data_IF_406393666976
#
_entry.id   IF_406393666976
#
_cell.length_a   1.000
_cell.length_b   1.000
_cell.length_c   1.000
_cell.angle_alpha   90.00
_cell.angle_beta   90.00
_cell.angle_gamma   90.00
#
_symmetry.space_group_name_H-M   'P 1'
#
loop_
_entity.id
_entity.type
_entity.pdbx_description
1 polymer ?
#
# COMPACT_ATOMS: atom_id res chain seq x y z
N UNK A 1 5.75 4.13 24.32
CA UNK A 1 4.56 3.51 24.06
C UNK A 1 3.80 4.79 22.89
N UNK A 2 3.63 6.23 23.28
CA UNK A 2 2.52 6.97 22.19
C UNK A 2 3.94 7.20 20.91
N UNK A 3 4.84 7.23 21.35
CA UNK A 3 5.87 7.12 19.82
C UNK A 3 5.71 6.34 18.84
N UNK A 4 6.29 4.63 19.24
CA UNK A 4 6.29 3.93 18.68
C UNK A 4 4.62 3.71 18.15
N UNK A 5 3.74 3.96 18.61
CA UNK A 5 2.50 3.84 17.68
C UNK A 5 2.12 5.18 16.67
N UNK A 6 3.26 6.01 17.12
CA UNK A 6 2.82 7.38 16.32
C UNK A 6 3.15 6.95 14.92
N UNK A 7 4.50 6.26 14.78
CA UNK A 7 5.39 6.22 13.21
C UNK A 7 4.50 5.42 12.67
N UNK A 8 4.11 5.83 10.96
CA UNK A 8 3.39 5.12 9.82
C UNK A 8 5.28 4.83 8.90
N UNK A 9 4.91 4.10 7.93
CA UNK A 9 6.18 3.85 6.84
C UNK A 9 6.37 5.73 5.95
N UNK A 10 5.31 6.15 6.26
CA UNK A 10 5.61 7.50 5.56
C UNK A 10 5.48 8.66 6.11
N UNK A 11 5.48 10.00 6.19
CA UNK A 11 5.67 11.23 7.02
C UNK A 11 4.25 11.66 7.13
N UNK A 12 3.53 11.72 5.79
CA UNK A 12 2.20 12.02 6.20
C UNK A 12 0.94 10.96 6.72
N UNK A 13 1.38 9.79 6.76
CA UNK A 13 0.31 8.88 7.37
C UNK A 13 0.99 9.12 8.42
N UNK A 14 2.12 9.13 9.48
CA UNK A 14 2.21 9.89 10.55
C UNK A 14 1.97 10.63 11.15
N UNK A 15 1.47 12.06 10.07
CA UNK A 15 1.15 13.08 10.86
C UNK A 15 -0.73 13.10 10.71
N UNK A 16 -1.05 12.32 9.78
CA UNK A 16 -2.72 11.82 9.47
C UNK A 16 -2.78 11.29 10.95
N UNK A 17 -2.46 10.38 11.53
CA UNK A 17 -2.44 9.60 12.79
C UNK A 17 -2.08 10.57 13.72
N UNK A 18 -1.32 10.99 14.07
CA UNK A 18 -0.69 12.09 14.88
C UNK A 18 -2.32 13.16 15.31
N UNK A 19 -2.86 13.84 14.22
CA UNK A 19 -3.99 14.18 14.20
C UNK A 19 -5.01 13.42 14.90
N UNK A 20 -5.28 12.35 14.52
CA UNK A 20 -6.21 11.31 14.78
C UNK A 20 -6.08 10.92 16.83
N UNK A 21 -4.91 11.24 16.72
CA UNK A 21 -4.32 10.90 18.53
C UNK A 21 -4.84 11.95 19.13
N UNK A 22 -4.72 13.13 18.76
CA UNK A 22 -4.69 14.53 19.19
C UNK A 22 -6.61 14.68 19.63
N UNK A 23 -6.95 14.30 18.83
CA UNK A 23 -8.25 14.51 18.90
C UNK A 23 -8.75 13.28 20.06
N UNK A 24 -8.23 12.26 19.62
CA UNK A 24 -8.50 10.77 20.81
C UNK A 24 -8.38 10.98 21.86
N UNK A 25 -7.01 11.62 21.90
CA UNK A 25 -6.60 11.92 23.61
C UNK A 25 -7.46 12.70 24.43
N UNK A 26 -7.57 14.36 23.55
CA UNK A 26 -8.69 15.26 24.13
C UNK A 26 -9.66 14.75 24.13
N UNK A 27 -11.02 14.30 23.38
CA UNK A 27 -12.05 13.41 23.70
C UNK A 27 -12.10 12.43 25.10
N UNK A 28 -11.29 11.75 25.23
CA UNK A 28 -11.13 10.26 25.68
C UNK A 28 -10.75 11.21 27.50
N UNK A 29 -9.65 12.40 27.35
CA UNK A 29 -9.61 12.94 28.40
C UNK A 29 -10.75 13.82 28.62
N UNK A 30 -11.75 14.34 28.14
CA UNK A 30 -12.69 15.26 28.56
C UNK A 30 -14.37 14.23 28.73
N UNK A 31 -13.86 12.91 28.15
CA UNK A 31 -15.10 11.40 28.14
C UNK A 31 -14.57 11.36 29.96
N UNK A 32 -13.31 11.03 30.26
CA UNK A 32 -12.80 10.48 31.21
C UNK A 32 -13.21 11.72 32.85
N UNK A 33 -13.08 12.94 32.62
CA UNK A 33 -13.19 14.01 33.15
C UNK A 33 -14.69 13.84 33.25
N UNK A 34 -15.55 14.28 32.28
CA UNK A 34 -16.73 14.02 32.79
C UNK A 34 -17.46 12.82 33.73
N UNK A 35 -16.98 11.67 33.08
CA UNK A 35 -17.60 10.28 33.91
C UNK A 35 -16.97 10.39 35.34
N UNK A 36 -15.88 11.05 35.64
CA UNK A 36 -15.59 11.10 37.33
C UNK A 36 -16.26 12.35 37.69
N UNK A 37 -16.76 12.85 37.48
CA UNK A 37 -17.76 14.13 37.78
C UNK A 37 -19.02 13.62 37.94
N UNK A 38 -19.77 12.67 36.99
CA UNK A 38 -21.03 11.97 37.06
C UNK A 38 -21.08 10.97 37.69
N UNK A 39 -20.50 10.44 37.53
CA UNK A 39 -20.31 9.05 38.59
C UNK A 39 -19.84 8.86 39.98
N UNK A 40 -18.27 9.26 40.18
CA UNK A 40 -17.76 9.31 41.14
C UNK A 40 -17.18 8.33 41.51
N UNK A 41 -17.83 7.74 43.31
CA UNK A 41 -17.39 6.35 42.95
C UNK A 41 -18.23 5.57 42.96
N UNK A 42 -19.57 5.47 42.06
CA UNK A 42 -20.35 4.61 41.60
C UNK A 42 -19.49 3.58 41.00
N UNK A 43 -19.08 2.21 41.16
CA UNK A 43 -18.59 1.50 40.27
C UNK A 43 -19.79 1.14 38.93
N UNK A 44 -21.02 0.58 39.37
CA UNK A 44 -21.98 0.39 37.74
C UNK A 44 -21.78 1.54 37.16
N UNK A 45 -21.76 2.66 37.62
CA UNK A 45 -22.33 3.74 36.73
C UNK A 45 -20.92 4.12 35.74
N UNK A 46 -19.58 3.56 35.83
CA UNK A 46 -18.56 3.90 35.64
C UNK A 46 -18.29 2.62 34.93
N UNK A 47 -18.71 1.70 35.23
CA UNK A 47 -18.26 -0.20 33.94
C UNK A 47 -19.47 0.43 32.92
N UNK A 48 -20.81 0.85 32.91
CA UNK A 48 -21.67 1.19 32.21
C UNK A 48 -21.48 1.89 31.08
N UNK A 49 -20.84 3.35 31.92
CA UNK A 49 -20.01 4.66 30.80
C UNK A 49 -18.67 3.96 30.11
N UNK A 50 -17.85 3.30 30.53
CA UNK A 50 -16.65 2.92 29.86
C UNK A 50 -17.39 1.51 28.75
N UNK A 51 -17.89 1.04 29.03
CA UNK A 51 -18.69 -0.25 28.29
C UNK A 51 -19.18 0.94 26.61
N UNK A 52 -20.15 1.69 27.31
CA UNK A 52 -21.15 2.02 26.11
C UNK A 52 -20.02 3.21 25.63
N UNK A 53 -18.98 3.93 26.17
CA UNK A 53 -18.20 4.61 25.03
C UNK A 53 -17.39 4.09 24.54
N UNK A 54 -16.80 2.71 24.98
CA UNK A 54 -16.05 1.58 24.14
C UNK A 54 -16.62 1.32 23.14
N UNK A 55 -18.18 1.06 23.23
CA UNK A 55 -18.77 0.82 21.75
C UNK A 55 -19.03 1.18 20.77
N UNK A 56 -19.43 2.46 21.31
CA UNK A 56 -19.29 4.08 20.29
C UNK A 56 -17.83 4.14 19.54
N UNK A 57 -16.60 4.21 20.47
CA UNK A 57 -16.12 4.49 20.26
C UNK A 57 -14.98 3.57 18.72
N UNK A 58 -15.44 2.27 18.89
CA UNK A 58 -15.19 1.14 17.72
C UNK A 58 -16.34 1.48 17.06
N UNK A 59 -17.76 1.71 16.83
CA UNK A 59 -18.49 1.64 15.89
C UNK A 59 -17.81 3.35 15.07
N UNK A 60 -17.56 4.38 15.94
CA UNK A 60 -17.31 5.56 14.90
C UNK A 60 -15.57 5.47 14.39
N UNK A 61 -14.95 4.70 15.10
CA UNK A 61 -13.71 4.70 14.53
C UNK A 61 -12.87 3.56 13.19
N UNK A 62 -14.43 1.92 13.70
CA UNK A 62 -14.01 0.83 12.05
C UNK A 62 -14.69 1.76 10.88
N UNK A 63 -13.45 1.75 10.13
CA UNK A 63 -13.82 1.98 8.65
C UNK A 63 -14.85 1.29 8.24
N UNK A 64 -15.61 1.37 6.76
CA UNK A 64 -16.48 0.50 6.78
C UNK A 64 -16.23 -0.51 5.93
N UNK A 65 -14.72 -0.80 5.53
CA UNK A 65 -14.33 -2.18 4.86
C UNK A 65 -14.59 -3.11 5.70
N UNK A 66 -14.98 -3.91 5.07
CA UNK A 66 -14.82 -5.55 5.95
C UNK A 66 -13.55 -6.30 6.51
N UNK A 67 -12.34 -5.89 5.67
CA UNK A 67 -10.95 -6.01 5.84
C UNK A 67 -10.88 -4.94 6.73
N UNK A 68 -11.05 -4.43 7.04
CA UNK A 68 -10.78 -3.26 8.28
C UNK A 68 -11.20 -4.02 9.44
N UNK A 69 -12.41 -4.23 9.41
CA UNK A 69 -12.98 -5.32 10.95
C UNK A 69 -11.97 -6.56 11.33
N UNK A 70 -11.55 -6.99 10.43
CA UNK A 70 -10.44 -8.36 10.53
C UNK A 70 -9.08 -7.70 11.06
N UNK A 71 -8.46 -6.64 11.15
CA UNK A 71 -7.43 -5.80 10.99
C UNK A 71 -6.54 -5.83 9.94
N UNK A 72 -6.81 -6.07 9.03
CA UNK A 72 -6.26 -6.26 7.56
C UNK A 72 -6.07 -4.76 7.01
N UNK A 73 -7.02 -3.70 7.73
CA UNK A 73 -7.12 -2.66 6.96
C UNK A 73 -5.35 -1.48 7.71
N UNK A 74 -4.70 -0.88 6.40
CA UNK A 74 -3.47 -0.20 6.94
C UNK A 74 -4.20 1.33 7.76
N UNK A 75 -5.54 1.66 7.79
CA UNK A 75 -6.35 2.90 8.43
C UNK A 75 -6.98 2.74 9.52
N UNK A 76 -6.57 1.81 10.28
CA UNK A 76 -7.36 1.62 11.72
C UNK A 76 -7.57 2.32 12.48
N UNK A 77 -8.25 2.45 13.01
CA UNK A 77 -9.38 3.59 13.89
C UNK A 77 -8.55 4.26 15.12
N UNK A 78 -7.77 4.69 14.74
CA UNK A 78 -6.55 5.23 15.71
C UNK A 78 -7.20 6.48 16.81
N UNK A 79 -8.18 7.08 16.20
CA UNK A 79 -9.14 7.65 17.11
C UNK A 79 -10.14 7.47 18.15
N UNK A 80 -10.68 6.58 17.59
CA UNK A 80 -11.27 5.97 18.93
C UNK A 80 -10.81 4.94 19.57
N UNK A 81 -9.42 3.88 19.67
CA UNK A 81 -8.20 3.42 20.04
C UNK A 81 -8.07 4.24 21.24
N UNK A 82 -7.26 5.73 20.96
CA UNK A 82 -6.94 6.94 21.85
C UNK A 82 -7.36 7.41 23.07
N UNK A 83 -9.12 7.34 22.67
CA UNK A 83 -10.17 7.72 23.01
C UNK A 83 -10.16 6.66 24.32
N UNK A 84 -10.48 5.56 23.92
CA UNK A 84 -10.50 4.50 25.24
C UNK A 84 -9.42 4.23 25.70
N UNK A 85 -8.09 4.35 25.30
CA UNK A 85 -7.37 4.41 26.47
C UNK A 85 -7.08 5.19 26.70
N UNK A 86 -6.90 6.57 26.51
CA UNK A 86 -6.92 7.99 27.41
C UNK A 86 -7.47 7.62 28.59
N UNK A 87 -9.31 7.30 28.43
CA UNK A 87 -10.26 7.48 29.15
C UNK A 87 -9.74 6.39 30.42
N UNK A 88 -9.57 5.32 29.57
CA UNK A 88 -9.57 4.15 30.70
C UNK A 88 -8.64 4.55 31.76
N UNK A 89 -7.25 4.96 31.13
CA UNK A 89 -6.15 5.18 32.20
C UNK A 89 -6.89 6.31 33.22
N UNK A 90 -6.53 7.57 33.00
CA UNK A 90 -7.51 8.59 33.92
C UNK A 90 -8.33 8.04 34.93
N UNK A 91 -9.42 7.26 34.04
CA UNK A 91 -10.44 6.38 35.38
C UNK A 91 -9.84 4.92 36.01
N UNK A 92 -8.76 4.75 35.96
CA UNK A 92 -7.85 3.66 36.82
C UNK A 92 -6.81 4.88 37.80
N UNK A 93 -6.37 5.40 37.15
CA UNK A 93 -5.42 6.11 37.95
C UNK A 93 -5.92 6.63 39.17
N UNK A 94 -7.46 7.46 38.53
CA UNK A 94 -8.35 8.32 39.84
C UNK A 94 -8.40 7.37 40.69
N UNK A 95 -9.48 6.11 40.32
CA UNK A 95 -9.86 5.27 41.32
C UNK A 95 -8.62 4.73 42.28
N UNK A 96 -7.55 4.55 41.92
CA UNK A 96 -6.36 4.23 42.79
C UNK A 96 -6.23 4.78 43.64
N UNK A 97 -6.25 6.77 43.35
CA UNK A 97 -6.35 7.45 43.94
C UNK A 97 -4.81 8.24 43.73
N UNK A 98 -3.98 7.99 42.69
CA UNK A 98 -3.49 8.31 42.38
C UNK A 98 -2.65 10.20 42.18
N UNK A 99 -4.13 10.73 42.28
CA UNK A 99 -4.36 12.52 42.29
C UNK A 99 -5.48 13.05 41.66
N UNK A 100 -5.16 14.72 42.07
CA UNK A 100 -7.26 14.88 41.32
C UNK A 100 -7.45 14.60 40.41
N UNK A 101 -8.78 14.70 39.95
CA UNK A 101 -8.89 14.55 38.38
C UNK A 101 -8.68 15.58 37.25
N UNK A 102 -8.59 16.50 37.41
CA UNK A 102 -7.76 18.08 36.75
C UNK A 102 -6.52 17.81 36.80
N UNK A 103 -5.76 16.92 37.55
CA UNK A 103 -4.21 16.84 37.45
C UNK A 103 -4.18 15.57 36.36
N UNK A 104 -4.99 14.79 36.59
CA UNK A 104 -4.69 13.35 36.00
C UNK A 104 -4.88 13.80 34.50
N UNK A 105 -6.29 14.04 34.39
CA UNK A 105 -6.62 14.40 32.96
C UNK A 105 -5.58 15.53 32.23
N UNK A 106 -4.92 16.68 32.90
CA UNK A 106 -3.97 17.61 32.28
C UNK A 106 -2.81 17.00 31.98
N UNK A 107 -2.46 15.70 32.82
CA UNK A 107 -1.23 15.86 32.20
C UNK A 107 -1.04 14.79 31.59
N UNK A 108 -2.54 13.87 31.00
CA UNK A 108 -2.27 12.52 30.64
C UNK A 108 -2.28 13.11 28.89
N UNK A 109 -3.20 14.82 28.82
CA UNK A 109 -3.67 15.16 27.62
C UNK A 109 -2.05 15.84 27.78
N UNK A 110 -1.23 16.42 28.14
CA UNK A 110 -0.10 17.48 27.88
C UNK A 110 0.90 16.07 27.40
N UNK A 111 1.12 15.04 28.41
CA UNK A 111 2.27 14.19 28.14
C UNK A 111 1.87 13.40 26.71
N UNK A 112 0.67 13.25 26.71
CA UNK A 112 0.58 12.57 25.27
C UNK A 112 0.45 13.75 24.08
N UNK A 113 0.16 14.65 24.30
CA UNK A 113 0.55 15.75 22.97
C UNK A 113 2.15 16.34 22.95
N UNK A 114 2.46 16.63 24.03
CA UNK A 114 4.54 15.76 23.91
C UNK A 114 4.66 15.08 23.06
N UNK A 115 4.30 13.50 23.45
CA UNK A 115 4.67 12.78 22.86
C UNK A 115 4.37 12.30 21.31
N UNK A 116 3.32 12.82 20.73
CA UNK A 116 2.61 13.13 19.34
C UNK A 116 3.52 14.22 18.82
N UNK A 117 3.27 15.75 18.97
CA UNK A 117 4.46 16.46 18.62
C UNK A 117 6.15 16.20 18.30
N UNK A 118 6.62 15.26 19.60
CA UNK A 118 7.63 14.99 19.37
C UNK A 118 7.82 13.77 17.89
N UNK A 119 6.69 12.88 17.83
CA UNK A 119 7.07 11.87 16.78
C UNK A 119 6.50 12.96 15.12
N UNK A 120 5.75 14.02 15.41
CA UNK A 120 5.19 14.65 14.33
C UNK A 120 7.10 15.45 13.47
N UNK A 121 8.13 16.27 15.05
CA UNK A 121 8.73 16.58 14.36
C UNK A 121 9.78 15.70 13.81
N UNK A 122 9.77 14.54 14.77
CA UNK A 122 10.71 13.31 13.85
C UNK A 122 10.71 12.78 12.47
N UNK A 123 9.35 12.79 12.37
CA UNK A 123 8.61 12.68 10.95
C UNK A 123 9.21 13.22 10.44
N UNK A 124 9.39 14.67 10.24
CA UNK A 124 9.92 15.91 9.80
C UNK A 124 11.31 16.10 9.83
N UNK A 125 11.88 14.90 10.05
CA UNK A 125 13.56 14.86 9.78
C UNK A 125 14.16 14.05 9.05
N UNK A 126 14.56 14.24 7.81
CA UNK A 126 15.68 13.50 7.12
C UNK A 126 16.25 12.41 7.89
N UNK A 127 16.02 10.92 7.41
CA UNK A 127 15.42 10.58 5.60
C UNK A 127 14.12 10.54 6.15
N UNK A 128 13.51 11.45 5.47
CA UNK A 128 12.01 11.11 4.82
C UNK A 128 11.50 10.09 3.86
N UNK A 129 10.55 9.49 4.42
CA UNK A 129 9.98 8.45 3.27
C UNK A 129 8.45 9.57 3.26
N UNK A 130 8.38 9.74 1.52
CA UNK A 130 7.43 10.41 1.70
C UNK A 130 5.86 9.70 0.53
N UNK A 131 4.84 9.24 0.51
CA UNK A 131 3.87 8.91 0.14
C UNK A 131 3.97 9.65 -1.78
N UNK A 132 4.51 10.64 -1.49
CA UNK A 132 4.66 11.48 -3.04
C UNK A 132 5.77 10.90 -4.03
N UNK A 133 6.63 10.28 -3.40
CA UNK A 133 7.64 9.82 -4.07
C UNK A 133 8.07 9.08 -4.68
N UNK A 134 8.53 8.28 -5.81
CA UNK A 134 8.27 7.30 -6.95
C UNK A 134 9.14 6.10 -6.20
N UNK A 135 9.71 5.87 -4.75
CA UNK A 135 10.19 4.79 -4.59
C UNK A 135 9.22 3.46 -4.34
N UNK A 136 8.44 3.23 -4.25
CA UNK A 136 7.07 2.09 -4.06
C UNK A 136 6.89 2.14 -5.72
N UNK A 137 6.70 2.75 -6.73
CA UNK A 137 6.61 3.11 -8.10
C UNK A 137 7.79 2.05 -8.93
N UNK A 138 8.94 2.54 -8.21
CA UNK A 138 10.25 1.77 -9.23
C UNK A 138 10.18 0.34 -7.89
N UNK A 139 9.92 0.35 -6.91
CA UNK A 139 9.75 -1.06 -6.60
C UNK A 139 8.73 -2.34 -7.37
N UNK A 140 7.52 -1.55 -7.70
CA UNK A 140 7.11 -2.28 -8.26
C UNK A 140 7.58 -2.44 -9.73
N UNK A 141 8.02 -1.48 -10.53
CA UNK A 141 8.42 -1.71 -11.78
C UNK A 141 9.24 -2.61 -11.90
N UNK A 142 10.09 -2.59 -10.79
CA UNK A 142 11.33 -3.54 -10.47
C UNK A 142 10.90 -5.08 -10.71
N UNK A 143 9.73 -5.62 -9.78
CA UNK A 143 8.90 -6.65 -9.64
C UNK A 143 8.16 -6.88 -11.00
N UNK A 144 8.12 -6.02 -11.86
CA UNK A 144 7.13 -5.98 -13.10
C UNK A 144 8.32 -6.56 -14.04
N UNK A 145 9.14 -5.94 -14.10
CA UNK A 145 10.59 -6.30 -14.81
C UNK A 145 11.01 -7.90 -14.77
N UNK A 146 10.98 -7.85 -13.12
CA UNK A 146 11.88 -9.48 -12.79
C UNK A 146 11.01 -10.74 -13.29
N UNK A 147 9.94 -10.15 -13.29
CA UNK A 147 8.71 -10.70 -13.68
C UNK A 147 8.35 -11.15 -15.05
N UNK A 148 8.82 -10.25 -15.88
CA UNK A 148 9.04 -10.49 -17.02
C UNK A 148 10.36 -10.97 -17.51
N UNK A 149 11.58 -11.00 -17.27
CA UNK A 149 12.79 -11.44 -17.48
C UNK A 149 12.28 -12.97 -16.81
N UNK A 150 12.16 -13.02 -15.70
CA UNK A 150 11.93 -14.59 -15.49
C UNK A 150 10.99 -15.27 -16.16
N UNK A 151 9.83 -14.69 -16.51
CA UNK A 151 8.91 -15.32 -17.60
C UNK A 151 9.73 -15.94 -18.84
N UNK A 152 10.48 -15.03 -19.40
CA UNK A 152 11.29 -15.43 -20.79
C UNK A 152 12.28 -16.57 -20.64
N UNK A 153 12.98 -16.69 -18.95
CA UNK A 153 13.96 -17.58 -19.26
C UNK A 153 13.21 -19.06 -18.80
N UNK A 154 12.30 -18.82 -17.67
CA UNK A 154 11.30 -20.31 -17.63
C UNK A 154 10.65 -21.02 -19.09
N UNK A 155 10.20 -20.15 -19.58
CA UNK A 155 9.42 -20.49 -21.36
C UNK A 155 10.80 -21.04 -22.26
N UNK A 156 11.48 -20.52 -21.93
CA UNK A 156 13.45 -21.21 -22.86
C UNK A 156 13.84 -22.45 -22.66
N UNK A 157 14.18 -22.86 -20.82
CA UNK A 157 14.70 -23.80 -20.28
C UNK A 157 14.03 -24.86 -19.76
N UNK A 158 12.79 -24.67 -19.83
CA UNK A 158 11.97 -25.75 -18.54
C UNK A 158 10.41 -25.86 -19.32
N UNK A 159 10.47 -27.09 -19.17
CA UNK A 159 9.02 -27.55 -19.56
C UNK A 159 7.55 -26.89 -18.55
N UNK A 160 6.51 -26.78 -18.46
CA UNK A 160 5.80 -26.61 -17.83
C UNK A 160 5.91 -26.94 -16.46
N UNK A 161 5.99 -26.54 -15.22
CA UNK A 161 5.80 -27.05 -14.06
C UNK A 161 5.14 -26.31 -13.27
N UNK A 162 4.69 -27.25 -12.05
CA UNK A 162 3.89 -26.46 -11.18
C UNK A 162 4.65 -25.18 -10.12
N UNK A 163 6.22 -25.14 -10.93
CA UNK A 163 7.29 -24.17 -10.28
C UNK A 163 6.62 -22.46 -11.26
N UNK A 164 6.45 -22.84 -12.79
CA UNK A 164 5.70 -21.91 -13.08
C UNK A 164 4.47 -21.06 -12.85
N UNK A 165 3.51 -21.80 -12.45
CA UNK A 165 2.12 -21.71 -11.91
C UNK A 165 2.47 -20.93 -10.19
N UNK A 166 3.16 -21.30 -9.33
CA UNK A 166 3.63 -20.72 -8.04
C UNK A 166 4.36 -18.97 -8.20
N UNK A 167 5.04 -19.05 -9.25
CA UNK A 167 6.06 -18.55 -9.86
C UNK A 167 5.04 -16.90 -10.09
N UNK A 168 4.65 -17.27 -10.87
CA UNK A 168 3.07 -16.26 -11.35
C UNK A 168 2.35 -15.68 -10.08
N UNK A 169 1.88 -16.64 -9.70
CA UNK A 169 1.03 -16.28 -8.37
C UNK A 169 1.51 -15.31 -7.18
N UNK A 170 2.83 -15.71 -7.20
CA UNK A 170 3.69 -14.81 -5.67
C UNK A 170 4.12 -13.71 -6.79
N UNK A 171 4.20 -13.35 -8.38
CA UNK A 171 4.76 -12.31 -8.39
C UNK A 171 3.18 -11.52 -8.76
N UNK A 172 2.34 -11.74 -8.92
CA UNK A 172 0.76 -11.10 -9.04
C UNK A 172 0.50 -10.30 -7.43
N UNK A 173 0.74 -11.61 -6.68
CA UNK A 173 0.40 -11.53 -4.87
C UNK A 173 0.88 -9.34 -4.63
N UNK A 174 2.58 -10.24 -5.14
CA UNK A 174 3.59 -9.10 -4.63
C UNK A 174 3.10 -8.15 -5.39
N UNK A 175 2.58 -7.89 -6.75
CA UNK A 175 2.60 -6.46 -7.46
C UNK A 175 1.11 -6.13 -7.17
N UNK A 176 0.59 -6.65 -6.55
CA UNK A 176 -1.14 -6.16 -6.41
C UNK A 176 -0.97 -5.66 -5.02
N UNK A 177 -0.11 -6.19 -3.92
CA UNK A 177 0.32 -5.71 -2.73
C UNK A 177 1.26 -4.27 -3.08
N UNK A 178 1.77 -4.16 -3.87
CA UNK A 178 2.79 -2.78 -4.20
C UNK A 178 2.19 -2.10 -4.56
N UNK A 179 1.12 -2.48 -5.38
CA UNK A 179 0.15 -1.49 -6.07
C UNK A 179 -1.07 -1.06 -4.71
N UNK A 180 -1.46 -1.73 -4.12
CA UNK A 180 -2.30 -1.26 -3.39
C UNK A 180 -1.47 -0.08 -2.26
N UNK A 181 -0.17 -0.89 -1.94
CA UNK A 181 0.19 0.08 -1.16
C UNK A 181 0.70 1.73 -1.14
N UNK A 182 1.05 1.67 -2.68
CA UNK A 182 1.64 2.70 -3.30
C UNK A 182 -0.29 3.76 -3.30
N UNK A 183 -0.45 3.16 -3.99
CA UNK A 183 -1.74 3.61 -3.84
C UNK A 183 -2.49 4.63 -2.49
N UNK A 184 -2.51 3.75 -1.38
CA UNK A 184 -2.87 3.85 -0.07
C UNK A 184 -1.94 5.34 -0.07
N UNK A 185 -0.96 5.32 -0.38
CA UNK A 185 0.42 5.94 0.12
C UNK A 185 -0.16 7.60 -0.13
N UNK A 186 -0.07 6.98 -1.89
CA UNK A 186 -0.49 8.16 -2.38
C UNK A 186 -1.74 9.30 -2.38
N UNK A 187 -2.57 8.61 -2.27
CA UNK A 187 -3.87 8.88 -1.72
C UNK A 187 -3.97 9.84 -0.31
N UNK A 188 -3.23 8.98 0.62
CA UNK A 188 -2.88 9.98 1.95
C UNK A 188 -2.15 10.74 1.56
N UNK A 189 -1.33 11.37 0.81
CA UNK A 189 -0.35 12.42 0.04
C UNK A 189 -0.91 13.15 -0.55
N UNK A 190 -2.15 13.28 -1.26
CA UNK A 190 -2.98 13.75 -1.99
C UNK A 190 -3.86 14.53 -0.73
N UNK A 191 -4.00 13.84 -0.07
CA UNK A 191 -5.48 14.39 1.25
C UNK A 191 -4.70 15.39 1.67
N UNK A 192 -3.26 15.22 2.37
CA UNK A 192 -2.52 16.48 2.87
C UNK A 192 -1.81 17.55 1.97
N UNK A 193 -2.19 17.18 0.32
CA UNK A 193 -1.13 18.28 -1.03
C UNK A 193 -1.34 20.07 -0.93
N UNK A 194 -2.41 20.53 0.51
CA UNK A 194 -2.33 21.89 0.72
C UNK A 194 -1.06 21.85 1.55
N UNK A 195 -0.49 21.12 1.88
CA UNK A 195 1.09 21.63 2.70
C UNK A 195 1.85 21.31 1.64
N UNK A 196 2.82 22.48 1.56
CA UNK A 196 3.93 22.17 0.23
C UNK A 196 4.88 20.96 -0.25
N UNK A 197 5.20 20.76 0.93
CA UNK A 197 5.93 19.44 1.76
C UNK A 197 5.06 18.04 1.16
N UNK A 198 4.30 17.97 1.18
CA UNK A 198 3.60 16.16 0.86
C UNK A 198 2.77 17.15 -0.78
N UNK A 199 3.24 17.67 -1.87
CA UNK A 199 2.57 17.90 -2.92
C UNK A 199 3.08 16.63 -3.69
N UNK A 200 2.63 16.53 -4.32
CA UNK A 200 2.16 14.65 -5.53
C UNK A 200 2.32 15.74 -6.70
N UNK A 201 3.56 14.88 -7.35
CA UNK A 201 3.17 14.92 -8.62
C UNK A 201 2.42 14.13 -9.82
N UNK A 202 1.37 15.05 -10.71
CA UNK A 202 0.67 14.47 -11.61
C UNK A 202 1.35 12.95 -12.33
N UNK A 203 2.79 12.95 -12.67
CA UNK A 203 3.31 12.25 -13.32
C UNK A 203 3.46 11.13 -12.79
N UNK A 204 3.66 11.03 -11.16
CA UNK A 204 3.46 9.83 -10.52
C UNK A 204 1.92 9.17 -10.54
N UNK A 205 1.38 10.11 -10.54
CA UNK A 205 -0.18 9.39 -10.38
C UNK A 205 -0.61 8.38 -11.88
N UNK A 206 -0.25 9.01 -12.85
CA UNK A 206 -0.13 8.65 -14.43
C UNK A 206 0.58 7.61 -14.29
N UNK A 207 1.86 7.63 -14.24
CA UNK A 207 2.47 6.38 -14.27
C UNK A 207 2.15 5.42 -13.02
N UNK A 208 1.66 5.47 -12.07
CA UNK A 208 0.72 4.71 -11.13
C UNK A 208 0.02 3.56 -11.69
N UNK A 209 -0.45 4.52 -12.65
CA UNK A 209 -2.37 3.55 -13.67
C UNK A 209 -1.34 3.35 -14.68
N UNK A 210 -0.32 3.60 -15.35
CA UNK A 210 -0.25 2.62 -16.33
C UNK A 210 1.06 1.46 -16.01
N UNK A 211 1.92 1.74 -14.83
CA UNK A 211 2.27 0.54 -14.09
C UNK A 211 1.14 -0.60 -14.25
N UNK A 212 -0.13 0.06 -13.72
CA UNK A 212 -1.33 -1.49 -13.10
C UNK A 212 -1.16 -2.15 -14.95
N UNK A 213 -1.47 -1.07 -15.86
CA UNK A 213 -2.00 -1.34 -16.83
C UNK A 213 -1.20 -2.50 -17.52
N UNK A 214 0.19 -2.03 -17.41
CA UNK A 214 1.04 -3.15 -17.93
C UNK A 214 1.37 -4.46 -17.07
N UNK A 215 1.34 -4.40 -15.89
CA UNK A 215 1.15 -5.31 -15.18
C UNK A 215 0.22 -6.70 -15.64
N UNK A 216 -1.49 -6.06 -15.99
CA UNK A 216 -2.46 -6.56 -16.11
C UNK A 216 -1.90 -7.53 -17.57
N UNK A 217 -1.08 -6.09 -18.74
CA UNK A 217 -1.03 -7.06 -20.16
C UNK A 217 -0.13 -7.82 -19.59
N UNK A 218 0.80 -7.73 -18.94
CA UNK A 218 1.49 -8.97 -18.60
C UNK A 218 1.38 -10.23 -17.94
N UNK A 219 0.30 -9.98 -17.23
CA UNK A 219 -0.43 -11.39 -16.69
C UNK A 219 -1.19 -11.72 -17.56
N UNK A 220 -2.05 -11.47 -18.99
CA UNK A 220 -2.85 -11.69 -19.80
C UNK A 220 -1.59 -12.83 -20.74
N UNK A 221 -0.50 -12.15 -21.33
CA UNK A 221 0.70 -12.77 -21.58
C UNK A 221 0.95 -14.30 -20.64
N UNK A 222 1.31 -14.02 -19.70
CA UNK A 222 1.50 -15.49 -18.72
C UNK A 222 0.21 -16.26 -18.88
N UNK A 223 -1.46 -16.14 -19.16
CA UNK A 223 -1.93 -16.97 -19.38
C UNK A 223 -2.04 -16.97 -20.42
N UNK A 224 -1.91 -16.98 -21.93
CA UNK A 224 -1.48 -17.14 -22.77
C UNK A 224 -0.02 -18.29 -23.19
N UNK A 225 0.65 -18.21 -22.40
CA UNK A 225 1.63 -18.85 -22.42
C UNK A 225 1.78 -20.26 -21.63
N UNK A 226 0.54 -19.87 -20.77
CA UNK A 226 0.46 -21.03 -19.70
C UNK A 226 -0.66 -21.77 -20.67
N UNK A 227 -1.28 -21.70 -21.64
CA UNK A 227 -2.37 -22.39 -22.41
C UNK A 227 -1.69 -22.54 -23.63
N UNK A 228 -0.81 -22.38 -24.07
CA UNK A 228 -0.10 -22.80 -25.39
C UNK A 228 0.99 -23.97 -24.57
N UNK A 229 1.22 -23.85 -23.64
CA UNK A 229 2.09 -24.95 -22.73
C UNK A 229 1.22 -26.04 -22.41
N UNK A 230 0.19 -25.87 -22.03
CA UNK A 230 -0.78 -26.97 -21.69
C UNK A 230 -1.74 -27.98 -22.82
N UNK A 231 -1.33 -27.04 -24.17
CA UNK A 231 -2.14 -27.74 -25.26
C UNK A 231 -1.23 -28.56 -25.77
N UNK A 232 -0.10 -28.12 -25.93
CA UNK A 232 0.91 -28.91 -26.64
C UNK A 232 2.01 -29.99 -25.78
N UNK A 233 1.59 -30.26 -23.98
CA UNK A 233 1.83 -31.41 -23.85
C UNK A 233 1.18 -32.62 -24.50
N UNK A 234 0.61 -33.00 -25.26
CA UNK A 234 0.11 -33.48 -26.03
C UNK A 234 0.59 -33.86 -27.52
N UNK A 235 1.01 -33.30 -27.76
CA UNK A 235 2.47 -33.00 -29.32
C UNK A 235 3.76 -32.77 -29.01
N UNK A 236 4.91 -33.57 -28.84
CA UNK A 236 5.75 -33.46 -28.41
C UNK A 236 6.52 -32.23 -29.43
N UNK A 237 6.78 -31.01 -28.78
CA UNK A 237 8.27 -30.09 -29.30
C UNK A 237 7.81 -29.12 -30.41
N UNK A 238 6.53 -29.07 -30.55
CA UNK A 238 6.02 -27.94 -31.40
C UNK A 238 5.83 -26.65 -30.54
N UNK A 239 5.22 -26.12 -29.31
CA UNK A 239 5.55 -24.87 -28.73
C UNK A 239 6.69 -24.10 -28.27
N UNK A 240 8.01 -25.26 -27.78
CA UNK A 240 8.96 -24.21 -28.09
C UNK A 240 9.44 -23.83 -29.26
N UNK A 241 9.13 -25.08 -30.64
CA UNK A 241 9.64 -23.62 -31.80
C UNK A 241 8.27 -22.52 -32.17
N UNK A 242 7.03 -22.57 -31.93
CA UNK A 242 5.94 -21.35 -31.62
C UNK A 242 7.01 -20.16 -30.89
N UNK A 243 7.23 -20.56 -29.80
CA UNK A 243 7.00 -19.79 -28.77
C UNK A 243 8.84 -18.99 -28.94
N UNK A 244 9.76 -19.70 -29.32
CA UNK A 244 10.69 -18.94 -29.75
C UNK A 244 10.63 -18.26 -31.11
N UNK A 245 9.82 -18.69 -31.86
CA UNK A 245 9.57 -17.73 -32.70
C UNK A 245 8.85 -16.54 -32.55
N UNK A 246 7.55 -16.34 -31.73
CA UNK A 246 7.04 -15.27 -30.97
C UNK A 246 8.01 -14.47 -29.90
N UNK A 247 8.62 -15.03 -29.10
CA UNK A 247 10.34 -14.64 -28.80
C UNK A 247 10.88 -13.88 -29.25
N UNK A 248 11.75 -14.45 -30.65
CA UNK A 248 12.37 -13.66 -31.78
C UNK A 248 11.75 -13.08 -32.49
N UNK A 249 10.79 -12.59 -32.58
CA UNK A 249 9.65 -11.62 -33.37
C UNK A 249 9.75 -10.28 -32.12
N UNK A 250 9.27 -10.98 -30.98
CA UNK A 250 9.27 -9.57 -29.70
C UNK A 250 10.48 -9.13 -29.46
N UNK A 251 12.01 -9.78 -29.19
CA UNK A 251 12.67 -8.60 -29.43
C UNK A 251 13.09 -8.16 -30.98
N UNK A 252 12.99 -8.84 -32.11
CA UNK A 252 12.76 -7.96 -33.05
C UNK A 252 12.17 -6.59 -33.40
N UNK A 253 10.60 -6.59 -32.50
CA UNK A 253 10.12 -5.60 -32.92
C UNK A 253 10.37 -4.70 -31.80
N UNK A 254 11.07 -5.28 -30.71
CA UNK A 254 11.86 -4.13 -29.79
C UNK A 254 13.14 -3.08 -30.45
N UNK A 255 13.80 -3.98 -31.24
CA UNK A 255 15.21 -3.25 -32.17
C UNK A 255 14.67 -2.58 -33.17
N UNK A 256 13.44 -2.76 -33.90
CA UNK A 256 13.04 -2.34 -35.19
C UNK A 256 11.61 -1.85 -34.88
N UNK A 257 11.22 -0.76 -34.45
CA UNK A 257 9.88 -0.18 -33.69
C UNK A 257 9.19 0.23 -34.84
N UNK A 258 9.25 0.21 -36.68
CA UNK A 258 8.77 0.43 -37.45
C UNK A 258 7.79 -0.51 -38.47
N UNK A 259 8.73 -1.62 -37.87
CA UNK A 259 8.26 -3.26 -38.70
C UNK A 259 6.95 -3.23 -37.99
N UNK A 260 5.17 -3.18 -38.38
CA UNK A 260 4.59 -4.19 -38.62
C UNK A 260 4.94 -5.52 -38.68
N UNK A 261 4.76 -6.61 -38.04
CA UNK A 261 4.87 -7.71 -38.47
C UNK A 261 3.72 -8.40 -39.36
N UNK A 262 3.40 -8.37 -40.37
CA UNK A 262 2.34 -7.97 -41.60
C UNK A 262 3.18 -9.22 -42.27
N UNK A 263 4.32 -9.99 -42.29
CA UNK A 263 5.09 -10.96 -43.29
C UNK A 263 5.47 -11.58 -42.64
N UNK A 264 5.35 -12.03 -41.08
CA UNK A 264 5.46 -13.90 -40.31
C UNK A 264 4.53 -14.48 -40.63
N UNK A 265 5.07 -16.11 -40.72
CA UNK A 265 4.31 -17.43 -40.87
C UNK A 265 3.70 -17.33 -39.74
N UNK A 266 3.50 -16.77 -38.78
CA UNK A 266 2.95 -16.81 -37.24
C UNK A 266 1.31 -16.69 -37.85
N UNK A 267 0.97 -17.07 -36.63
CA UNK A 267 -0.94 -16.97 -36.67
C UNK A 267 -0.92 -15.81 -36.19
N UNK A 268 -2.20 -15.05 -36.18
CA UNK A 268 -2.41 -14.19 -35.69
C UNK A 268 -2.46 -13.48 -34.10
N UNK A 269 -2.68 -14.49 -33.36
CA UNK A 269 -2.68 -14.91 -31.84
C UNK A 269 -1.07 -14.66 -31.51
N UNK A 270 -0.52 -15.19 -32.23
CA UNK A 270 1.38 -15.49 -31.77
C UNK A 270 1.87 -13.98 -32.12
N UNK A 271 1.53 -12.93 -33.42
CA UNK A 271 2.11 -11.75 -33.38
C UNK A 271 1.12 -10.88 -32.60
N UNK A 272 0.01 -10.72 -32.50
CA UNK A 272 -0.64 -10.13 -31.10
C UNK A 272 0.34 -10.41 -29.76
N UNK A 273 0.91 -11.34 -29.50
CA UNK A 273 1.52 -11.54 -28.44
C UNK A 273 3.27 -11.31 -29.03
N UNK A 274 3.44 -10.84 -29.53
CA UNK A 274 4.88 -9.80 -29.50
C UNK A 274 4.68 -8.87 -29.62
N UNK A 275 3.63 -7.99 -30.42
CA UNK A 275 3.61 -6.46 -29.85
C UNK A 275 3.09 -6.45 -28.85
N UNK A 276 2.35 -7.06 -28.33
CA UNK A 276 1.69 -7.12 -26.48
C UNK A 276 2.94 -6.70 -25.74
N UNK A 277 4.49 -7.93 -25.89
CA UNK A 277 5.66 -8.04 -25.45
C UNK A 277 6.15 -6.76 -25.53
N UNK A 278 6.22 -6.78 -26.66
CA UNK A 278 7.64 -5.38 -27.29
C UNK A 278 6.80 -3.77 -26.67
N UNK A 279 5.04 -4.15 -26.51
CA UNK A 279 4.58 -2.77 -25.87
C UNK A 279 4.94 -2.71 -24.33
N UNK A 280 4.82 -3.59 -23.69
CA UNK A 280 5.03 -4.48 -22.22
C UNK A 280 6.88 -3.58 -22.22
N UNK A 281 7.49 -4.38 -22.78
CA UNK A 281 9.15 -3.77 -22.15
C UNK A 281 9.30 -2.27 -22.97
N UNK A 282 8.81 -1.85 -24.16
CA UNK A 282 8.83 -0.22 -24.34
C UNK A 282 8.71 0.35 -22.95
N UNK A 283 6.77 0.03 -22.51
CA UNK A 283 6.43 0.93 -21.19
C UNK A 283 7.11 1.10 -20.21
N UNK A 284 7.71 -0.51 -19.76
CA UNK A 284 8.61 -0.60 -18.73
C UNK A 284 9.91 0.58 -18.69
N UNK A 285 10.91 0.60 -19.94
CA UNK A 285 11.75 1.66 -20.36
C UNK A 285 11.51 2.64 -20.36
N UNK A 286 10.03 3.48 -20.76
CA UNK A 286 9.54 4.57 -20.63
C UNK A 286 9.44 4.82 -19.01
N UNK A 287 8.64 3.95 -18.36
CA UNK A 287 8.47 4.09 -17.03
C UNK A 287 9.90 4.59 -15.71
N UNK A 288 10.65 3.87 -16.59
CA UNK A 288 12.20 3.57 -15.96
C UNK A 288 12.39 5.47 -16.01
N UNK A 289 12.25 5.86 -17.10
CA UNK A 289 13.06 7.36 -17.62
C UNK A 289 12.11 7.64 -16.59
N UNK A 290 10.55 8.33 -16.64
CA UNK A 290 9.76 9.03 -15.70
C UNK A 290 10.19 9.05 -14.28
N UNK A 291 10.29 7.81 -13.73
CA UNK A 291 10.46 7.49 -12.46
C UNK A 291 11.75 8.26 -11.84
N UNK A 292 12.93 7.95 -12.75
CA UNK A 292 14.42 8.74 -12.78
C UNK A 292 14.15 10.66 -12.79
N UNK A 293 13.16 10.93 -13.88
CA UNK A 293 13.01 12.26 -13.73
C UNK A 293 12.37 12.75 -12.81
N UNK A 294 11.39 12.58 -12.05
CA UNK A 294 10.63 12.11 -10.78
C UNK A 294 11.74 12.74 -9.82
N UNK A 295 12.26 11.22 -9.63
CA UNK A 295 13.46 11.14 -8.54
C UNK A 295 14.87 12.79 -8.49
N UNK A 296 14.60 13.39 -9.54
CA UNK A 296 15.76 14.55 -10.07
C UNK A 296 15.53 15.86 -9.78
N UNK A 297 13.81 15.81 -9.44
CA UNK A 297 12.86 17.23 -9.18
C UNK A 297 12.67 16.94 -7.76
N UNK A 298 12.41 16.14 -7.34
CA UNK A 298 12.29 16.13 -5.83
C UNK A 298 13.10 16.26 -4.83
#
# INVERSE_FOLDING_TARGET
LAYSFATMPTAEGTIKKCVMRVFGTCCGGLSAWLLILAAGDNPYGTVAWLTGTAALGILLSVEKDESARFGQSRDFGYAGFYFVLTQSVIVFDFRVGLGSRNELVANRIAANLLGIGMACVLAMIPPRVLGARPEYADQLLTKISQSLDQTMLLAIDEAPSETYTELRITHEEEASLLYSTATYLLEDAKRLSKFPIFKVDHQLEELMLELVTTSCILSIWWDYIARLISEDEKTSHGWQTAFKAVFELSLHVCVTPKTDVTGSVLDEEHRFLANAFAVVKRRLETHARVIKQIREMS
#
